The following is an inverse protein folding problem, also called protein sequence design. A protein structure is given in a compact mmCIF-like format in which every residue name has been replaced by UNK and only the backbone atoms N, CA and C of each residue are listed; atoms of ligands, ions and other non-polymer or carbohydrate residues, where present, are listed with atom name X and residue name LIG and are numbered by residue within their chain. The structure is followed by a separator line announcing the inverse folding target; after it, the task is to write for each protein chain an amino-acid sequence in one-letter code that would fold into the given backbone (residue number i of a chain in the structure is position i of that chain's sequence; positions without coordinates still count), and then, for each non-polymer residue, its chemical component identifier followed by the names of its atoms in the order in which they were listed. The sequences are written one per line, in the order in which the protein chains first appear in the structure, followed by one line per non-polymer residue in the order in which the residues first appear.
data_IF_225834618982
#
_entry.id   IF_225834618982
#
_cell.length_a   1.000
_cell.length_b   1.000
_cell.length_c   1.000
_cell.angle_alpha   90.00
_cell.angle_beta   90.00
_cell.angle_gamma   90.00
#
_symmetry.space_group_name_H-M   'P 1'
#
loop_
_entity.id
_entity.type
_entity.pdbx_description
1 polymer ?
#
# COMPACT_ATOMS: atom_id res chain seq x y z
N UNK A 1 -54.66 -11.58 -85.38
CA UNK A 1 -54.93 -10.50 -83.64
C UNK A 1 -53.67 -11.43 -83.29
N UNK A 2 -52.26 -11.27 -83.85
CA UNK A 2 -51.24 -11.92 -83.53
C UNK A 2 -49.88 -10.78 -82.88
N UNK A 3 -50.06 -10.10 -84.25
CA UNK A 3 -48.89 -8.96 -83.63
C UNK A 3 -49.12 -8.26 -82.61
N UNK A 4 -50.32 -7.76 -81.61
CA UNK A 4 -50.08 -6.77 -80.58
C UNK A 4 -49.46 -7.10 -79.46
N UNK A 5 -50.06 -8.14 -79.63
CA UNK A 5 -49.24 -9.00 -77.87
C UNK A 5 -47.80 -8.97 -77.85
N UNK A 6 -46.93 -9.03 -78.88
CA UNK A 6 -45.40 -9.50 -78.66
C UNK A 6 -44.99 -7.93 -78.73
N UNK A 7 -45.46 -6.92 -79.13
CA UNK A 7 -44.82 -5.48 -79.03
C UNK A 7 -45.06 -4.73 -77.61
N UNK A 8 -46.22 -5.30 -76.89
CA UNK A 8 -46.55 -4.92 -75.40
C UNK A 8 -45.54 -6.00 -74.31
N UNK A 9 -45.38 -6.86 -75.04
CA UNK A 9 -44.19 -7.94 -74.03
C UNK A 9 -42.52 -7.50 -74.42
N UNK A 10 -42.17 -6.51 -75.35
CA UNK A 10 -41.27 -5.87 -75.66
C UNK A 10 -41.16 -4.71 -74.80
N UNK A 11 -42.15 -4.03 -74.97
CA UNK A 11 -41.85 -2.79 -74.12
C UNK A 11 -41.66 -2.90 -72.55
N UNK A 12 -42.40 -4.31 -72.37
CA UNK A 12 -42.51 -4.31 -70.58
C UNK A 12 -40.99 -5.10 -70.05
N UNK A 13 -40.31 -5.35 -71.22
CA UNK A 13 -39.00 -5.74 -70.77
C UNK A 13 -37.92 -4.77 -70.46
N UNK A 14 -37.87 -3.66 -71.68
CA UNK A 14 -37.33 -2.28 -71.54
C UNK A 14 -37.78 -1.30 -70.33
N UNK A 15 -38.49 -1.53 -69.39
CA UNK A 15 -38.77 -1.07 -67.84
C UNK A 15 -38.02 -1.73 -67.28
N UNK A 16 -37.67 -2.45 -67.22
CA UNK A 16 -37.45 -3.32 -65.69
C UNK A 16 -35.36 -3.75 -65.69
N UNK A 17 -34.94 -2.76 -66.05
CA UNK A 17 -33.84 -2.52 -66.36
C UNK A 17 -33.44 -1.63 -64.98
N UNK A 18 -32.76 -1.87 -63.84
CA UNK A 18 -32.31 -1.40 -62.17
C UNK A 18 -31.34 0.02 -63.35
N UNK A 19 -31.63 1.21 -62.66
CA UNK A 19 -30.11 1.81 -63.03
C UNK A 19 -28.99 1.63 -62.36
N UNK A 20 -28.40 1.99 -63.21
CA UNK A 20 -26.57 1.84 -63.19
C UNK A 20 -26.46 2.45 -61.43
N UNK A 21 -25.97 1.72 -60.73
CA UNK A 21 -25.48 2.23 -59.22
C UNK A 21 -24.25 2.89 -59.55
N UNK A 22 -24.59 4.27 -59.41
CA UNK A 22 -23.85 5.28 -59.44
C UNK A 22 -22.85 5.11 -58.46
N UNK A 23 -21.16 4.65 -58.61
CA UNK A 23 -20.15 4.60 -57.86
C UNK A 23 -20.15 5.95 -56.83
N UNK A 24 -20.84 6.09 -55.72
CA UNK A 24 -21.00 7.54 -55.14
C UNK A 24 -19.08 7.67 -54.83
N UNK A 25 -18.94 8.79 -55.19
CA UNK A 25 -17.78 9.65 -55.28
C UNK A 25 -17.69 9.79 -53.86
N UNK A 26 -16.38 9.36 -53.25
CA UNK A 26 -16.12 9.44 -51.56
C UNK A 26 -15.94 10.87 -51.51
N UNK A 27 -17.08 10.92 -50.55
CA UNK A 27 -17.71 12.34 -49.65
C UNK A 27 -16.24 12.94 -49.62
N UNK A 28 -15.93 14.13 -49.38
CA UNK A 28 -14.46 15.23 -49.00
C UNK A 28 -14.58 15.00 -47.49
N UNK A 29 -15.41 14.94 -47.01
CA UNK A 29 -15.24 14.45 -45.48
C UNK A 29 -14.72 12.86 -45.18
N UNK A 30 -14.70 12.17 -45.85
CA UNK A 30 -13.77 10.62 -46.35
C UNK A 30 -12.25 11.32 -46.44
N UNK A 31 -11.79 12.10 -46.94
CA UNK A 31 -10.41 12.52 -46.61
C UNK A 31 -9.51 13.22 -45.53
N UNK A 32 -10.33 13.69 -44.38
CA UNK A 32 -10.53 14.29 -43.44
C UNK A 32 -9.95 13.49 -42.66
N UNK A 33 -8.74 14.31 -41.74
CA UNK A 33 -7.91 13.07 -40.61
C UNK A 33 -8.70 12.28 -40.23
N UNK A 34 -10.01 12.81 -39.26
CA UNK A 34 -10.34 11.90 -38.68
C UNK A 34 -11.56 10.80 -39.10
N UNK A 35 -11.41 10.75 -40.72
CA UNK A 35 -11.60 9.74 -41.53
C UNK A 35 -10.61 8.68 -41.64
N UNK A 36 -9.61 8.41 -41.46
CA UNK A 36 -8.41 8.09 -41.97
C UNK A 36 -8.67 6.99 -39.89
N UNK A 37 -8.71 7.98 -39.30
CA UNK A 37 -8.58 7.52 -37.39
C UNK A 37 -9.27 6.48 -37.25
N UNK A 38 -10.43 6.47 -38.09
CA UNK A 38 -12.10 6.01 -37.69
C UNK A 38 -11.91 4.23 -38.62
N UNK A 39 -10.94 4.54 -39.48
CA UNK A 39 -10.82 3.18 -40.37
C UNK A 39 -9.87 2.45 -39.40
N UNK A 40 -9.02 3.10 -38.74
CA UNK A 40 -7.73 1.84 -37.69
C UNK A 40 -8.20 2.25 -36.57
N UNK A 41 -9.18 2.91 -35.94
CA UNK A 41 -9.69 2.93 -34.48
C UNK A 41 -10.10 1.47 -33.79
N UNK A 42 -10.72 0.77 -34.80
CA UNK A 42 -10.32 -0.55 -34.03
C UNK A 42 -9.23 -1.54 -34.00
N UNK A 43 -8.50 -0.97 -34.96
CA UNK A 43 -7.23 -1.70 -34.02
C UNK A 43 -5.70 -0.81 -33.07
N UNK A 44 -6.57 0.34 -32.91
CA UNK A 44 -6.33 1.12 -32.39
C UNK A 44 -6.36 0.55 -30.81
N UNK A 45 -7.81 0.56 -30.28
CA UNK A 45 -8.52 0.04 -29.86
C UNK A 45 -8.07 -1.68 -28.87
N UNK A 46 -7.85 -2.43 -30.19
CA UNK A 46 -6.92 -3.65 -29.62
C UNK A 46 -5.80 -3.59 -29.58
N UNK A 47 -5.13 -2.33 -30.00
CA UNK A 47 -3.89 -2.56 -29.24
C UNK A 47 -3.23 -1.83 -28.02
N UNK A 48 -4.71 -0.98 -27.37
CA UNK A 48 -4.65 -0.24 -26.71
C UNK A 48 -5.52 -1.21 -25.08
N UNK A 49 -6.32 -2.29 -26.11
CA UNK A 49 -6.52 -3.48 -24.70
C UNK A 49 -5.99 -4.45 -24.74
N UNK A 50 -4.88 -4.74 -25.51
CA UNK A 50 -3.31 -5.16 -25.28
C UNK A 50 -2.70 -4.34 -24.39
N UNK A 51 -2.55 -3.24 -24.53
CA UNK A 51 -1.08 -2.82 -24.22
C UNK A 51 -1.63 -2.72 -22.63
N UNK A 52 -2.83 -2.24 -22.24
CA UNK A 52 -3.35 -2.34 -20.89
C UNK A 52 -3.55 -3.53 -20.67
N UNK A 53 -4.16 -4.42 -21.68
CA UNK A 53 -4.41 -5.88 -20.24
C UNK A 53 -2.70 -6.34 -20.21
N UNK A 54 -2.10 -6.24 -20.88
CA UNK A 54 -0.60 -6.86 -20.95
C UNK A 54 0.05 -5.72 -19.78
N UNK A 55 -0.25 -4.63 -19.44
CA UNK A 55 0.35 -3.57 -18.47
C UNK A 55 -0.48 -4.23 -17.25
N UNK A 56 -1.92 -4.31 -16.98
CA UNK A 56 -2.86 -4.62 -15.73
C UNK A 56 -1.73 -6.22 -15.32
N UNK A 57 -1.87 -6.83 -16.16
CA UNK A 57 -1.40 -8.46 -15.86
C UNK A 57 0.09 -8.60 -15.31
N UNK A 58 1.07 -7.29 -16.21
CA UNK A 58 2.43 -6.73 -15.70
C UNK A 58 2.64 -6.45 -14.59
N UNK A 59 1.97 -5.02 -14.18
CA UNK A 59 1.94 -4.20 -13.03
C UNK A 59 1.43 -4.94 -11.46
N UNK A 60 0.30 -6.00 -11.54
CA UNK A 60 -0.76 -6.69 -10.93
C UNK A 60 -1.34 -5.56 -9.85
N UNK A 61 -2.14 -4.85 -11.56
CA UNK A 61 -3.18 -4.26 -10.34
C UNK A 61 -4.48 -4.87 -10.97
N UNK A 62 -4.59 -5.78 -9.65
CA UNK A 62 -6.10 -6.74 -9.58
C UNK A 62 -5.94 -7.63 -8.82
N UNK A 63 -6.00 -7.67 -7.61
CA UNK A 63 -6.40 -8.80 -6.47
C UNK A 63 -5.29 -10.30 -6.68
N UNK A 64 -4.58 -10.49 -5.58
CA UNK A 64 -4.70 -11.75 -4.96
C UNK A 64 -3.32 -12.32 -5.90
N UNK A 65 -2.30 -12.20 -5.62
CA UNK A 65 -1.20 -13.34 -5.11
C UNK A 65 -0.90 -13.98 -6.50
N UNK A 66 -1.67 -14.11 -7.27
CA UNK A 66 -0.98 -15.07 -8.53
C UNK A 66 -1.14 -14.07 -9.92
N UNK A 67 -0.48 -13.83 -9.98
CA UNK A 67 0.01 -12.94 -11.42
C UNK A 67 0.99 -13.82 -12.28
N UNK A 68 0.42 -13.96 -13.33
CA UNK A 68 1.44 -13.94 -14.64
C UNK A 68 2.70 -13.86 -14.62
N UNK A 69 2.98 -12.69 -13.87
CA UNK A 69 4.51 -12.06 -13.66
C UNK A 69 5.19 -13.36 -12.97
N UNK A 70 4.90 -13.93 -12.21
CA UNK A 70 5.04 -14.92 -11.48
C UNK A 70 5.62 -16.39 -11.88
N UNK A 71 4.68 -16.48 -13.21
CA UNK A 71 4.84 -17.46 -13.92
C UNK A 71 5.90 -17.41 -15.02
N UNK A 72 5.99 -16.61 -15.96
CA UNK A 72 6.87 -16.00 -16.33
C UNK A 72 8.36 -15.75 -15.93
N UNK A 73 8.43 -15.51 -14.70
CA UNK A 73 9.73 -15.03 -13.97
C UNK A 73 10.42 -16.71 -13.38
N UNK A 74 9.74 -17.45 -13.11
CA UNK A 74 9.69 -18.36 -12.30
C UNK A 74 9.91 -19.77 -13.44
N UNK A 75 9.50 -19.75 -14.34
CA UNK A 75 9.76 -20.97 -15.22
C UNK A 75 10.11 -21.24 -16.73
N UNK A 76 10.67 -19.75 -17.31
CA UNK A 76 10.39 -19.57 -18.97
C UNK A 76 12.12 -19.53 -19.41
N UNK A 77 12.57 -18.56 -18.19
CA UNK A 77 14.19 -17.99 -18.39
C UNK A 77 14.94 -18.44 -17.24
N UNK A 78 14.39 -19.14 -16.43
CA UNK A 78 15.50 -19.49 -14.89
C UNK A 78 15.69 -20.83 -15.08
N UNK A 79 16.67 -21.59 -15.62
CA UNK A 79 16.96 -23.10 -15.31
C UNK A 79 17.20 -22.92 -13.54
N UNK A 80 16.73 -23.96 -12.89
CA UNK A 80 17.39 -24.06 -11.16
C UNK A 80 17.58 -23.77 -10.27
N UNK A 81 16.93 -22.61 -10.38
CA UNK A 81 16.97 -21.12 -8.66
C UNK A 81 15.50 -21.77 -7.98
N UNK A 82 15.66 -22.01 -6.92
CA UNK A 82 14.56 -22.16 -6.32
C UNK A 82 13.96 -21.14 -6.14
N UNK A 83 12.63 -21.31 -6.37
CA UNK A 83 11.52 -20.47 -6.35
C UNK A 83 11.19 -19.92 -4.70
N UNK A 84 10.56 -18.94 -4.48
CA UNK A 84 10.17 -18.34 -3.21
C UNK A 84 10.12 -19.40 -2.13
N UNK A 85 8.82 -20.08 -2.75
CA UNK A 85 8.32 -20.80 -2.26
C UNK A 85 9.29 -22.25 -1.99
N UNK A 86 9.98 -22.69 -2.61
CA UNK A 86 11.11 -23.70 -2.66
C UNK A 86 11.81 -23.47 -1.24
N UNK A 87 12.22 -22.20 -1.05
CA UNK A 87 13.40 -21.56 0.25
C UNK A 87 12.57 -21.62 1.07
N UNK A 88 10.89 -20.88 1.28
CA UNK A 88 10.39 -20.94 2.82
C UNK A 88 10.25 -22.66 2.92
N UNK A 89 9.99 -23.48 1.99
CA UNK A 89 9.99 -25.33 2.59
C UNK A 89 11.16 -25.31 3.55
N UNK A 90 12.17 -25.05 2.45
CA UNK A 90 13.54 -25.26 2.93
C UNK A 90 14.02 -24.73 4.11
N UNK A 91 13.71 -23.34 4.90
CA UNK A 91 13.70 -23.08 5.89
C UNK A 91 12.81 -23.16 6.95
N UNK A 92 11.79 -23.83 6.43
CA UNK A 92 10.88 -24.31 7.99
C UNK A 92 11.61 -25.92 8.02
N UNK A 93 11.99 -26.42 6.98
CA UNK A 93 12.63 -27.47 7.43
C UNK A 93 13.49 -27.38 8.17
N UNK A 94 14.94 -26.74 8.42
CA UNK A 94 15.78 -26.08 8.94
C UNK A 94 15.85 -25.59 10.35
N UNK A 95 14.63 -25.22 10.46
CA UNK A 95 13.80 -24.56 12.09
C UNK A 95 13.40 -25.87 12.51
N UNK A 96 12.61 -26.80 11.95
CA UNK A 96 12.15 -28.10 12.38
C UNK A 96 13.53 -29.01 12.92
N UNK A 97 14.35 -29.17 11.87
CA UNK A 97 15.62 -29.56 12.34
C UNK A 97 16.33 -29.41 14.01
N UNK A 98 16.63 -27.91 13.24
CA UNK A 98 17.71 -27.70 14.42
C UNK A 98 16.69 -26.02 15.23
N UNK A 99 15.22 -25.90 16.21
CA UNK A 99 14.60 -24.71 16.49
C UNK A 99 15.39 -23.83 17.03
N UNK A 100 17.06 -23.68 16.87
CA UNK A 100 17.55 -22.89 17.46
C UNK A 100 18.63 -22.08 16.30
N UNK A 101 18.33 -22.36 15.39
CA UNK A 101 18.77 -21.91 14.91
C UNK A 101 18.00 -20.14 13.67
N UNK A 102 18.28 -18.85 14.46
CA UNK A 102 17.55 -18.35 14.70
C UNK A 102 17.96 -17.20 13.04
N UNK A 103 18.91 -17.62 12.08
CA UNK A 103 19.33 -17.24 11.23
C UNK A 103 18.21 -17.72 9.87
N UNK A 104 17.97 -18.67 10.07
CA UNK A 104 16.65 -19.52 9.49
C UNK A 104 15.70 -19.06 9.91
N UNK A 105 15.03 -18.30 10.78
CA UNK A 105 13.94 -17.72 11.33
C UNK A 105 13.74 -16.36 10.65
N UNK A 106 15.12 -15.78 10.38
CA UNK A 106 15.42 -14.31 9.62
C UNK A 106 15.10 -14.41 8.48
N UNK A 107 15.65 -15.31 7.78
CA UNK A 107 15.81 -15.81 6.40
C UNK A 107 14.24 -16.27 5.96
N UNK A 108 13.29 -16.81 6.38
CA UNK A 108 11.89 -17.03 6.41
C UNK A 108 11.26 -16.48 6.52
N UNK A 109 11.35 -15.25 7.40
CA UNK A 109 10.70 -13.85 7.78
C UNK A 109 11.13 -12.72 6.40
N UNK A 110 12.28 -12.82 5.94
CA UNK A 110 12.38 -12.26 4.64
C UNK A 110 12.22 -12.60 3.67
N UNK A 111 11.76 -14.40 3.17
CA UNK A 111 10.83 -14.49 2.49
C UNK A 111 9.37 -13.93 1.85
N UNK A 112 9.25 -14.39 3.47
CA UNK A 112 7.67 -13.85 3.69
C UNK A 112 7.42 -12.52 3.59
N UNK A 113 8.54 -11.34 3.65
CA UNK A 113 8.33 -9.96 3.30
C UNK A 113 8.63 -9.80 1.74
N UNK A 114 9.38 -10.86 0.95
CA UNK A 114 9.16 -10.95 -0.17
C UNK A 114 7.93 -10.99 -0.84
N UNK A 115 7.39 -12.06 -0.44
CA UNK A 115 5.90 -12.33 -0.92
C UNK A 115 4.91 -11.05 -0.16
N UNK A 116 5.18 -10.33 0.58
CA UNK A 116 4.41 -8.90 0.71
C UNK A 116 3.44 -9.89 1.92
N UNK A 117 3.69 -11.40 2.78
CA UNK A 117 2.80 -11.39 3.62
C UNK A 117 3.92 -11.31 4.90
N UNK A 118 3.58 -9.74 5.49
CA UNK A 118 4.34 -9.56 6.95
C UNK A 118 3.67 -10.29 8.19
N UNK A 119 2.48 -11.06 7.91
CA UNK A 119 1.59 -11.48 9.00
C UNK A 119 2.43 -12.72 9.57
N UNK A 120 2.78 -13.18 8.67
CA UNK A 120 3.60 -14.96 8.56
C UNK A 120 4.94 -14.21 9.19
N UNK A 121 5.55 -13.05 8.59
CA UNK A 121 6.85 -13.11 8.75
C UNK A 121 6.68 -12.77 10.14
N UNK A 122 5.98 -11.83 10.53
CA UNK A 122 5.82 -11.39 12.27
C UNK A 122 5.72 -12.56 13.35
N UNK A 123 4.92 -13.29 12.76
CA UNK A 123 4.62 -14.92 13.48
C UNK A 123 5.54 -15.48 13.30
N UNK A 124 6.41 -15.63 12.80
CA UNK A 124 7.77 -16.34 12.72
C UNK A 124 8.77 -16.05 13.04
N UNK A 125 9.00 -14.53 13.44
CA UNK A 125 10.33 -13.73 13.98
C UNK A 125 9.48 -13.82 15.89
N UNK A 126 8.15 -14.08 15.82
CA UNK A 126 7.44 -14.05 17.50
C UNK A 126 7.99 -15.73 17.65
N UNK A 127 7.71 -16.27 17.04
CA UNK A 127 8.13 -17.80 17.45
C UNK A 127 9.88 -17.87 17.86
N UNK A 128 10.67 -17.26 16.93
CA UNK A 128 12.12 -17.21 16.94
C UNK A 128 12.23 -16.39 18.26
N UNK A 129 11.49 -15.58 19.01
CA UNK A 129 12.11 -14.64 20.13
C UNK A 129 11.40 -15.15 21.15
N UNK A 130 10.56 -16.17 20.77
CA UNK A 130 10.09 -17.19 22.80
C UNK A 130 11.10 -18.06 22.42
N UNK A 131 12.03 -18.83 21.19
CA UNK A 131 12.88 -19.83 21.47
C UNK A 131 14.30 -18.70 22.22
N UNK A 132 14.76 -17.94 21.43
CA UNK A 132 15.40 -16.66 21.98
C UNK A 132 15.07 -15.50 22.53
N UNK A 133 14.58 -15.03 23.44
CA UNK A 133 14.31 -13.83 24.06
C UNK A 133 15.16 -12.86 23.83
N UNK A 134 16.27 -12.90 23.78
CA UNK A 134 17.64 -11.87 23.80
C UNK A 134 18.26 -12.00 22.65
N UNK A 135 17.46 -12.84 21.21
CA UNK A 135 18.81 -12.27 20.06
C UNK A 135 18.26 -10.98 19.24
N UNK A 136 19.28 -10.26 19.27
CA UNK A 136 18.63 -8.62 19.06
C UNK A 136 18.79 -8.56 17.45
N UNK A 137 19.18 -9.31 16.36
CA UNK A 137 19.19 -9.66 15.23
C UNK A 137 17.43 -9.77 15.29
N UNK A 138 17.02 -11.15 15.88
CA UNK A 138 15.35 -11.59 15.38
C UNK A 138 14.88 -10.63 16.39
N UNK A 139 15.40 -9.75 16.87
CA UNK A 139 14.43 -8.62 17.72
C UNK A 139 14.54 -7.16 17.31
N UNK A 140 15.37 -7.07 16.17
CA UNK A 140 15.81 -6.11 15.53
C UNK A 140 14.66 -6.09 14.30
N UNK A 141 14.73 -7.40 13.56
CA UNK A 141 13.76 -7.81 12.44
C UNK A 141 12.52 -7.31 12.86
N UNK A 142 12.36 -8.27 14.05
CA UNK A 142 10.83 -8.26 14.60
C UNK A 142 10.27 -6.55 14.73
N UNK A 143 10.89 -5.96 15.54
CA UNK A 143 11.12 -4.22 15.29
C UNK A 143 10.14 -3.39 14.29
N UNK A 144 11.38 -4.27 13.18
CA UNK A 144 11.28 -3.05 12.15
C UNK A 144 10.11 -3.33 11.47
N UNK A 145 9.35 -4.72 11.22
CA UNK A 145 8.29 -5.26 11.02
C UNK A 145 7.56 -4.48 11.76
N UNK A 146 6.88 -4.57 12.81
CA UNK A 146 6.19 -3.98 13.70
C UNK A 146 5.95 -2.31 12.72
N UNK A 147 7.29 -1.49 13.29
CA UNK A 147 7.21 -0.36 12.52
C UNK A 147 6.67 -0.08 11.53
N UNK A 148 7.05 -0.79 10.35
CA UNK A 148 6.54 -0.96 8.95
C UNK A 148 5.02 -1.32 9.40
N UNK A 149 4.47 -2.30 9.60
CA UNK A 149 3.18 -2.35 9.75
C UNK A 149 2.37 -0.86 10.61
N UNK A 150 3.00 -0.07 11.63
CA UNK A 150 2.57 0.96 11.85
C UNK A 150 2.54 2.19 11.37
N UNK A 151 3.64 2.39 10.54
CA UNK A 151 3.30 3.55 8.78
C UNK A 151 2.33 3.26 8.10
N UNK A 152 1.82 1.97 8.07
CA UNK A 152 1.00 1.14 7.02
C UNK A 152 -0.38 2.06 7.63
N UNK A 153 -0.51 1.72 8.92
CA UNK A 153 -1.65 1.82 9.71
C UNK A 153 -1.98 3.44 9.47
N UNK A 154 -0.60 4.25 9.49
CA UNK A 154 -0.90 5.58 10.11
C UNK A 154 -1.00 6.05 8.90
N UNK A 155 -0.23 5.64 7.19
CA UNK A 155 -1.06 6.47 6.16
C UNK A 155 -2.41 5.92 5.88
N UNK A 156 -2.76 5.02 6.22
CA UNK A 156 -4.40 4.50 6.18
C UNK A 156 -5.45 5.55 6.84
N UNK A 157 -4.70 6.06 8.26
CA UNK A 157 -5.55 7.15 9.03
C UNK A 157 -5.07 8.22 8.48
N UNK A 158 -4.06 8.95 7.56
CA UNK A 158 -4.77 10.25 6.74
C UNK A 158 -5.08 9.90 5.65
N UNK A 159 -5.34 8.74 4.66
CA UNK A 159 -6.21 9.10 3.58
C UNK A 159 -6.94 8.91 3.93
N UNK A 160 -7.70 8.60 5.22
CA UNK A 160 -8.77 8.11 5.77
C UNK A 160 -9.52 9.89 6.36
N UNK A 161 -8.71 10.45 6.95
CA UNK A 161 -8.97 11.84 7.51
C UNK A 161 -9.03 12.93 6.26
N UNK A 162 -8.43 12.90 5.31
CA UNK A 162 -8.58 12.99 4.22
C UNK A 162 -9.60 13.31 3.34
N UNK A 163 -10.23 11.92 3.27
CA UNK A 163 -11.38 11.75 2.57
C UNK A 163 -12.50 12.21 3.29
N UNK A 164 -12.42 12.10 4.89
CA UNK A 164 -13.30 12.58 5.70
C UNK A 164 -13.35 13.85 5.45
N UNK A 165 -12.32 15.18 5.67
CA UNK A 165 -12.07 16.30 5.91
C UNK A 165 -12.38 17.24 4.42
N UNK A 166 -12.66 16.49 3.37
CA UNK A 166 -13.00 16.50 1.89
C UNK A 166 -14.41 16.84 2.16
N UNK A 167 -15.36 15.75 2.95
CA UNK A 167 -16.46 15.27 2.73
C UNK A 167 -17.15 16.65 3.56
N UNK A 168 -16.56 17.19 4.09
CA UNK A 168 -17.10 18.10 5.52
C UNK A 168 -16.68 19.76 4.74
N UNK A 169 -16.82 19.75 3.70
CA UNK A 169 -16.75 21.17 2.73
C UNK A 169 -17.63 21.80 2.93
N UNK A 170 -17.81 22.59 3.47
CA UNK A 170 -19.47 24.08 3.89
C UNK A 170 -19.28 24.76 2.57
N UNK A 171 -20.53 24.69 1.70
CA UNK A 171 -20.09 25.96 0.82
C UNK A 171 -19.91 27.25 1.75
N UNK A 172 -19.16 27.94 1.10
CA UNK A 172 -18.81 29.44 1.57
C UNK A 172 -20.35 30.38 2.08
N UNK A 173 -20.21 30.56 2.48
CA UNK A 173 -21.74 31.22 3.59
C UNK A 173 -22.95 30.79 3.67
N UNK A 174 -22.68 29.04 3.79
CA UNK A 174 -23.83 28.08 4.60
C UNK A 174 -23.55 28.09 6.21
N UNK A 175 -24.71 28.52 6.82
CA UNK A 175 -24.82 28.37 8.38
C UNK A 175 -24.78 26.80 8.24
N UNK A 176 -24.01 26.82 9.48
CA UNK A 176 -23.69 24.97 9.96
C UNK A 176 -25.09 24.69 11.19
N UNK A 177 -25.56 25.81 11.48
CA UNK A 177 -26.88 25.77 12.16
C UNK A 177 -28.17 25.81 11.44
N UNK A 178 -28.02 25.87 10.35
CA UNK A 178 -29.01 25.95 9.60
C UNK A 178 -29.61 24.59 9.30
N UNK A 179 -30.87 24.28 8.90
CA UNK A 179 -31.27 22.37 8.99
C UNK A 179 -30.28 22.31 7.40
N UNK A 180 -30.20 23.02 6.57
CA UNK A 180 -29.45 22.48 5.05
C UNK A 180 -27.86 21.97 5.77
N UNK A 181 -27.32 23.26 6.74
CA UNK A 181 -25.78 22.63 7.34
C UNK A 181 -25.90 21.66 8.22
N UNK A 182 -26.88 21.20 8.81
CA UNK A 182 -26.77 20.10 9.79
C UNK A 182 -27.64 19.32 9.47
N UNK A 183 -28.26 18.66 7.84
CA UNK A 183 -28.52 17.72 7.10
C UNK A 183 -26.85 17.36 6.48
N UNK A 184 -26.41 18.36 5.65
CA UNK A 184 -24.88 18.03 5.14
C UNK A 184 -24.00 17.27 6.12
N UNK A 185 -23.83 18.04 7.43
CA UNK A 185 -23.18 17.25 8.15
C UNK A 185 -23.90 15.80 8.93
N UNK A 186 -24.81 15.38 9.01
CA UNK A 186 -25.74 14.53 9.07
C UNK A 186 -25.94 13.35 8.22
N UNK A 187 -25.33 13.56 7.17
CA UNK A 187 -25.22 12.82 6.02
C UNK A 187 -24.94 10.95 6.31
N UNK A 188 -25.53 10.33 5.78
CA UNK A 188 -25.18 8.85 6.20
C UNK A 188 -23.24 8.63 5.68
N UNK A 189 -22.84 9.43 4.45
CA UNK A 189 -21.67 9.18 3.66
C UNK A 189 -20.69 9.90 5.05
N UNK A 190 -20.41 11.13 5.65
CA UNK A 190 -20.08 11.66 6.16
C UNK A 190 -20.04 10.84 7.62
N UNK A 191 -20.83 10.59 8.08
CA UNK A 191 -21.21 9.43 8.92
C UNK A 191 -20.25 8.17 9.23
N UNK A 192 -20.48 7.55 7.95
CA UNK A 192 -19.31 6.45 7.46
C UNK A 192 -17.89 6.98 7.29
N UNK A 193 -17.69 7.59 6.82
CA UNK A 193 -16.38 8.20 6.74
C UNK A 193 -15.46 8.82 7.81
N UNK A 194 -16.42 9.31 8.67
CA UNK A 194 -15.99 9.72 10.11
C UNK A 194 -15.57 8.38 11.24
N UNK A 195 -16.71 7.44 11.26
CA UNK A 195 -16.43 6.47 11.57
C UNK A 195 -15.34 5.29 11.03
N UNK A 196 -14.71 5.31 9.50
CA UNK A 196 -13.67 4.80 9.45
C UNK A 196 -12.27 5.48 9.02
N UNK A 197 -12.12 6.96 9.35
CA UNK A 197 -11.44 8.06 10.29
C UNK A 197 -10.63 7.19 11.72
N UNK A 198 -12.02 7.26 12.59
CA UNK A 198 -11.81 6.67 13.82
C UNK A 198 -11.32 5.10 13.94
N UNK A 199 -11.67 4.29 12.87
CA UNK A 199 -10.90 2.85 13.15
C UNK A 199 -9.81 2.73 12.28
N UNK A 200 -9.30 3.59 11.85
CA UNK A 200 -8.34 4.06 10.75
C UNK A 200 -7.09 4.67 12.08
N UNK A 201 -7.52 5.21 12.85
CA UNK A 201 -6.58 5.94 14.28
C UNK A 201 -6.40 4.87 15.02
N UNK A 202 -7.68 4.14 15.30
CA UNK A 202 -7.57 2.96 16.52
C UNK A 202 -6.49 1.65 16.10
N UNK A 203 -6.49 1.75 14.67
CA UNK A 203 -5.69 1.09 14.08
C UNK A 203 -4.04 1.11 14.04
N UNK A 204 -4.19 2.32 14.08
CA UNK A 204 -2.71 3.21 13.81
C UNK A 204 -2.18 2.93 15.44
N UNK A 205 -2.99 3.53 16.27
CA UNK A 205 -2.56 3.52 17.70
C UNK A 205 -2.32 1.99 18.04
N UNK A 206 -3.04 0.85 18.03
CA UNK A 206 -2.47 -0.30 18.06
C UNK A 206 -0.96 -0.59 17.59
N UNK A 207 -0.75 -0.30 16.43
CA UNK A 207 0.43 -0.88 15.44
C UNK A 207 1.43 -0.09 16.60
N UNK A 208 1.15 1.26 16.54
CA UNK A 208 2.37 1.71 17.35
C UNK A 208 2.67 1.64 18.52
N UNK A 209 1.75 1.25 19.12
CA UNK A 209 2.44 0.51 20.28
C UNK A 209 2.50 -0.94 20.85
N UNK A 210 2.38 -1.64 19.33
CA UNK A 210 3.16 -3.13 19.44
C UNK A 210 4.72 -2.90 19.12
N UNK A 211 5.10 -1.76 18.21
CA UNK A 211 5.92 -1.50 17.58
C UNK A 211 7.02 -0.65 18.53
N UNK A 212 6.48 0.17 19.62
CA UNK A 212 7.17 0.71 20.89
C UNK A 212 7.57 -0.89 22.11
N UNK A 213 6.68 -1.86 21.84
CA UNK A 213 6.98 -2.72 22.79
C UNK A 213 7.97 -3.15 22.21
N UNK A 214 8.27 -3.97 20.81
CA UNK A 214 9.10 -4.75 20.34
C UNK A 214 10.13 -3.65 20.48
N UNK A 215 10.53 -2.52 20.33
CA UNK A 215 11.55 -1.54 20.06
C UNK A 215 12.32 -1.84 21.28
N UNK A 216 11.57 -1.46 22.90
CA UNK A 216 11.77 -1.82 24.10
C UNK A 216 12.19 -3.67 24.22
N UNK A 217 12.00 -4.45 23.72
CA UNK A 217 12.51 -5.55 23.98
C UNK A 217 14.22 -5.77 22.81
N UNK A 218 14.15 -5.03 22.10
CA UNK A 218 15.31 -4.73 21.33
C UNK A 218 16.21 -4.12 22.17
N UNK A 219 15.81 -2.68 23.13
CA UNK A 219 16.76 -1.98 23.40
C UNK A 219 17.27 -2.86 25.08
N UNK A 220 16.41 -3.61 24.83
CA UNK A 220 16.74 -4.32 26.35
C UNK A 220 18.13 -5.20 26.27
N UNK A 221 17.33 -5.64 24.77
CA UNK A 221 18.67 -7.03 24.48
C UNK A 221 19.72 -6.51 23.88
N UNK A 222 19.85 -5.15 23.46
CA UNK A 222 21.01 -4.66 22.92
C UNK A 222 22.21 -3.79 23.92
N UNK A 223 21.54 -4.05 25.59
CA UNK A 223 22.44 -3.31 26.54
C UNK A 223 23.69 -3.89 26.08
N UNK A 224 24.48 -3.21 26.45
CA UNK A 224 25.96 -3.68 26.47
C UNK A 224 26.88 -4.32 25.46
N UNK A 225 26.27 -4.08 24.23
CA UNK A 225 26.59 -4.56 22.95
C UNK A 225 26.93 -3.27 21.88
N UNK A 226 27.34 -4.06 20.87
CA UNK A 226 28.02 -2.65 19.82
C UNK A 226 26.27 -1.89 19.09
N UNK A 227 25.64 -3.15 19.14
CA UNK A 227 23.91 -2.51 19.03
C UNK A 227 23.48 -1.53 19.46
N UNK A 228 23.73 -1.14 21.06
CA UNK A 228 22.78 -0.49 21.75
C UNK A 228 22.57 1.11 21.78
N UNK A 229 23.51 1.80 20.95
CA UNK A 229 23.25 2.90 20.65
C UNK A 229 22.27 3.03 19.69
N UNK A 230 21.99 2.53 18.74
CA UNK A 230 21.13 2.35 17.20
C UNK A 230 20.22 1.89 18.16
N UNK A 231 19.80 0.70 18.85
CA UNK A 231 18.73 0.18 19.49
C UNK A 231 18.05 1.55 20.30
N UNK A 232 18.64 2.28 21.17
CA UNK A 232 18.19 3.53 21.90
C UNK A 232 17.70 4.78 20.35
N UNK A 233 18.54 4.56 19.75
CA UNK A 233 18.19 5.84 18.96
C UNK A 233 16.49 5.41 18.22
N UNK A 234 16.45 4.15 17.82
CA UNK A 234 15.28 3.77 17.54
C UNK A 234 14.31 3.33 18.42
N UNK A 235 14.38 3.48 19.46
CA UNK A 235 13.22 3.12 20.55
C UNK A 235 12.47 4.78 20.97
N UNK A 236 13.81 5.70 20.92
CA UNK A 236 13.98 7.01 20.82
C UNK A 236 12.28 7.49 19.89
N UNK A 237 12.61 6.75 18.50
CA UNK A 237 11.91 7.52 17.75
C UNK A 237 10.47 6.88 17.24
N UNK A 238 10.67 5.33 17.90
CA UNK A 238 9.52 5.19 17.88
C UNK A 238 7.94 5.58 18.92
N UNK A 239 8.82 5.63 20.34
CA UNK A 239 8.35 5.85 21.57
C UNK A 239 7.57 7.51 21.14
N UNK A 240 8.63 8.31 20.41
CA UNK A 240 7.87 9.89 20.01
C UNK A 240 6.97 10.02 19.14
N UNK A 241 6.83 8.94 17.78
CA UNK A 241 5.77 8.50 17.03
C UNK A 241 4.72 7.89 17.58
N UNK A 242 5.01 6.79 18.96
CA UNK A 242 3.58 6.37 19.60
C UNK A 242 2.61 7.36 20.31
N UNK A 243 3.59 8.31 21.05
CA UNK A 243 3.23 9.62 21.85
C UNK A 243 2.51 10.48 20.61
N UNK A 244 2.65 10.74 19.81
CA UNK A 244 2.26 11.66 18.62
C UNK A 244 0.47 10.91 18.18
N UNK A 245 0.06 9.42 18.11
CA UNK A 245 -0.83 9.08 17.63
C UNK A 245 -1.47 8.85 19.19
N UNK A 246 -0.88 8.73 20.56
CA UNK A 246 -1.90 8.03 21.87
C UNK A 246 -1.95 9.17 22.69
N UNK A 247 -1.01 10.50 22.37
CA UNK A 247 -1.06 11.71 23.34
C UNK A 247 -0.80 11.25 24.94
N UNK A 248 -0.05 9.50 25.48
CA UNK A 248 -0.11 8.95 26.32
C UNK A 248 0.98 9.41 27.24
N UNK A 249 1.33 10.10 28.54
CA UNK A 249 2.67 10.77 28.52
C UNK A 249 3.55 9.42 29.33
N UNK A 250 2.76 8.10 29.66
CA UNK A 250 3.75 6.81 29.45
C UNK A 250 4.92 6.63 28.00
N UNK A 251 4.46 7.17 26.59
CA UNK A 251 5.01 6.68 25.80
C UNK A 251 6.19 8.35 25.60
N UNK A 252 5.87 9.05 26.19
CA UNK A 252 7.10 10.35 25.82
C UNK A 252 7.79 9.90 26.93
N UNK A 253 7.79 9.73 28.19
CA UNK A 253 8.50 9.19 28.88
C UNK A 253 9.63 8.10 28.63
N UNK A 254 9.03 7.24 27.95
CA UNK A 254 9.72 6.26 26.98
C UNK A 254 11.05 6.55 26.22
N UNK A 255 10.17 7.86 25.21
CA UNK A 255 11.16 7.89 24.13
C UNK A 255 12.30 9.16 25.40
N UNK A 256 11.57 10.11 26.32
CA UNK A 256 12.75 10.49 26.82
C UNK A 256 13.78 10.15 27.68
N UNK A 257 13.86 8.39 28.43
CA UNK A 257 14.32 7.63 28.42
C UNK A 257 15.30 7.08 27.82
N UNK A 258 14.93 6.90 26.29
CA UNK A 258 15.67 6.53 25.55
C UNK A 258 16.38 7.56 24.74
N UNK A 259 16.50 8.42 24.69
CA UNK A 259 17.10 9.90 24.38
C UNK A 259 18.50 10.10 25.56
N UNK A 260 17.62 10.22 26.57
CA UNK A 260 18.83 10.31 27.57
C UNK A 260 19.84 8.51 27.95
N UNK A 261 19.45 7.60 27.66
CA UNK A 261 20.52 6.72 27.58
C UNK A 261 21.35 6.76 25.93
N UNK A 262 21.17 7.03 24.91
CA UNK A 262 21.79 7.76 23.58
C UNK A 262 22.61 8.59 24.11
N UNK A 263 22.41 9.85 24.48
CA UNK A 263 23.19 10.65 24.92
C UNK A 263 24.12 10.07 26.24
N UNK A 264 24.17 9.28 26.79
CA UNK A 264 25.02 8.32 27.77
C UNK A 264 25.82 7.89 26.95
N UNK A 265 25.95 7.00 26.13
CA UNK A 265 26.93 6.42 25.31
C UNK A 265 27.27 7.04 23.79
N UNK A 266 26.59 8.65 23.59
CA UNK A 266 27.39 9.72 22.47
C UNK A 266 26.71 11.08 22.98
N UNK A 267 27.60 11.72 23.67
CA UNK A 267 27.14 12.64 24.57
C UNK A 267 27.60 14.20 23.09
N UNK A 268 27.96 14.26 22.57
CA UNK A 268 28.33 14.83 21.23
C UNK A 268 28.40 15.32 19.88
N UNK A 269 27.78 15.76 19.24
CA UNK A 269 27.40 15.60 17.73
C UNK A 269 25.73 16.16 17.50
N UNK A 270 25.77 16.19 15.68
CA UNK A 270 24.43 16.35 15.69
C UNK A 270 23.37 15.27 16.01
N UNK A 271 23.52 14.01 16.11
CA UNK A 271 22.15 13.60 16.41
C UNK A 271 21.93 14.01 18.08
N UNK A 272 23.31 14.43 18.59
CA UNK A 272 23.28 14.30 20.06
C UNK A 272 22.91 15.39 20.18
N UNK A 273 22.85 16.85 19.87
CA UNK A 273 22.10 17.94 19.67
C UNK A 273 20.32 17.95 19.48
N UNK A 274 20.55 16.73 18.68
CA UNK A 274 19.01 16.48 17.95
C UNK A 274 18.23 15.74 19.20
N UNK A 275 18.62 15.01 20.13
CA UNK A 275 17.96 14.40 21.16
C UNK A 275 17.93 14.94 22.47
N UNK A 276 19.18 16.27 22.67
CA UNK A 276 18.22 16.75 23.78
C UNK A 276 17.40 18.16 23.13
N UNK A 277 17.15 18.51 22.33
CA UNK A 277 15.83 19.48 21.72
C UNK A 277 15.02 18.25 21.68
N UNK A 278 15.05 17.04 21.57
CA UNK A 278 13.41 16.10 21.62
C UNK A 278 13.14 15.59 22.71
N UNK A 279 14.36 15.90 24.06
CA UNK A 279 14.50 15.62 25.39
C UNK A 279 13.48 16.88 26.22
N UNK A 280 13.65 18.21 25.59
CA UNK A 280 13.53 19.48 26.15
C UNK A 280 11.96 19.42 25.59
N UNK A 281 11.62 19.46 24.34
CA UNK A 281 10.32 19.06 23.44
C UNK A 281 9.45 18.78 24.08
N UNK A 282 9.71 16.85 24.35
CA UNK A 282 8.36 16.29 25.04
C UNK A 282 8.41 16.06 26.63
N UNK A 283 9.47 16.46 27.39
CA UNK A 283 9.55 16.90 28.71
C UNK A 283 8.14 18.79 28.73
N UNK A 284 8.47 19.80 27.92
CA UNK A 284 7.72 20.52 28.07
C UNK A 284 5.70 19.94 28.08
N UNK A 285 6.14 19.21 27.16
CA UNK A 285 4.90 18.66 26.16
C UNK A 285 4.11 17.59 27.20
N UNK A 286 4.70 17.73 28.30
CA UNK A 286 4.13 16.30 29.97
C UNK A 286 3.57 17.41 30.41
N UNK A 287 2.51 17.01 31.12
CA UNK A 287 1.49 17.62 32.18
C UNK A 287 2.27 18.23 33.51
N UNK A 288 2.47 19.43 33.94
CA UNK A 288 3.36 19.62 35.07
C UNK A 288 3.50 18.64 36.76
N UNK A 289 2.74 17.64 36.74
CA UNK A 289 2.77 16.61 37.57
C UNK A 289 3.89 15.30 37.42
N UNK A 290 3.36 15.08 35.67
CA UNK A 290 4.78 14.57 35.52
C UNK A 290 5.91 14.48 34.76
N UNK A 291 6.53 15.43 34.77
CA UNK A 291 7.85 16.00 34.09
C UNK A 291 8.94 14.98 34.85
#
# INVERSE_FOLDING_TARGET
MARGAAQAQRQRKRQAAPPPKRKQAGSWEDQLFFARIRRHAKWMFVLLALVFGVGFVAFGVGSGSTGIGDILRGNVFGGGGNSIDSRIKEDQKKIKANPDNMNAYVDLANLYRQKQDTASAISTLERAAKVRPRNVDVLNTLAGLYRNRAEVASNAARDAYNAFAASNVSPPGLDTNSNLGQAMTSDPLSQALKSGYSDAVLKARSAYGKAEKAYQRQAAAARGTSNELNAQSQLASVAEQTYGWTGQPGDAKIAIAAYRRYLKLEPSGVQATLARQKIAQLSAALPRGQR
#
